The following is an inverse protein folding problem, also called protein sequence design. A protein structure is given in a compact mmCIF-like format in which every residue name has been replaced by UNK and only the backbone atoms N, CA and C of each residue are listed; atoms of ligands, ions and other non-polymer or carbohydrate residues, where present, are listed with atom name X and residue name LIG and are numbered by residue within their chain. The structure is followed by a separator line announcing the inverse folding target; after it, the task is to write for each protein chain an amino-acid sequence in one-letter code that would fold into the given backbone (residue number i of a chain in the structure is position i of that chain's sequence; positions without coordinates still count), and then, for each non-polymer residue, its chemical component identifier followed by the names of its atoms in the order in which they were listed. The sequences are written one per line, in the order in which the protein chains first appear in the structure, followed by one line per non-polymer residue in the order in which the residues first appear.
data_IF_480582942074
#
_entry.id   IF_480582942074
#
_cell.length_a   1.000
_cell.length_b   1.000
_cell.length_c   1.000
_cell.angle_alpha   90.00
_cell.angle_beta   90.00
_cell.angle_gamma   90.00
#
_symmetry.space_group_name_H-M   'P 1'
#
loop_
_entity.id
_entity.type
_entity.pdbx_description
1 polymer ?
#
# COMPACT_ATOMS: atom_id res chain seq x y z
N UNK A 1 26.92 -38.84 5.27
CA UNK A 1 25.41 -39.16 5.56
C UNK A 1 25.02 -40.47 5.25
N UNK A 2 23.94 -41.05 5.55
CA UNK A 2 22.70 -41.92 4.98
C UNK A 2 22.42 -41.32 3.99
N UNK A 3 21.86 -41.55 3.10
CA UNK A 3 20.74 -41.29 2.04
C UNK A 3 19.73 -40.46 2.81
N UNK A 4 19.05 -40.76 3.94
CA UNK A 4 18.12 -40.28 4.48
C UNK A 4 18.84 -39.18 5.42
N UNK A 5 20.05 -39.29 5.76
CA UNK A 5 20.45 -37.77 6.65
C UNK A 5 20.42 -36.44 5.26
N UNK A 6 21.30 -37.09 4.39
CA UNK A 6 21.40 -36.44 3.12
C UNK A 6 20.12 -35.42 2.20
N UNK A 7 18.82 -36.19 2.43
CA UNK A 7 17.58 -35.40 1.75
C UNK A 7 17.58 -33.91 2.40
N UNK A 8 17.59 -33.34 3.10
CA UNK A 8 17.49 -31.96 3.88
C UNK A 8 18.46 -31.23 3.19
N UNK A 9 19.47 -31.68 3.03
CA UNK A 9 20.87 -30.85 2.56
C UNK A 9 20.24 -31.11 1.26
N UNK A 10 19.85 -31.86 0.59
CA UNK A 10 19.78 -32.04 -1.30
C UNK A 10 18.88 -31.04 -1.23
N UNK A 11 17.18 -30.93 -0.52
CA UNK A 11 16.66 -30.48 -0.90
C UNK A 11 16.52 -28.86 -0.91
N UNK A 12 17.30 -28.43 0.55
CA UNK A 12 18.06 -27.09 0.56
C UNK A 12 19.00 -26.90 -1.16
N UNK A 13 19.73 -27.25 -1.45
CA UNK A 13 20.65 -27.21 -2.33
C UNK A 13 19.85 -26.96 -3.24
N UNK A 14 19.04 -27.90 -3.61
CA UNK A 14 17.75 -27.63 -4.70
C UNK A 14 16.97 -26.64 -4.88
N UNK A 15 16.44 -25.85 -3.47
CA UNK A 15 15.97 -25.12 -3.35
C UNK A 15 16.84 -23.34 -3.51
N UNK A 16 17.74 -23.57 -3.56
CA UNK A 16 18.52 -22.69 -3.61
C UNK A 16 19.22 -21.99 -4.79
N UNK A 17 19.21 -23.63 -5.38
CA UNK A 17 19.93 -23.59 -6.93
C UNK A 17 18.52 -22.87 -8.02
N UNK A 18 17.52 -23.26 -7.77
CA UNK A 18 16.27 -23.14 -8.48
C UNK A 18 16.13 -21.81 -8.44
N UNK A 19 16.39 -20.75 -7.00
CA UNK A 19 16.43 -19.76 -6.75
C UNK A 19 17.00 -18.23 -7.17
N UNK A 20 18.76 -18.85 -7.54
CA UNK A 20 19.66 -18.26 -7.80
C UNK A 20 19.70 -16.99 -8.32
N UNK A 21 18.91 -17.10 -9.02
CA UNK A 21 18.60 -15.70 -10.15
C UNK A 21 18.52 -14.51 -8.82
N UNK A 22 17.62 -15.34 -7.73
CA UNK A 22 17.30 -14.11 -6.67
C UNK A 22 17.97 -13.90 -5.47
N UNK A 23 18.93 -14.96 -5.33
CA UNK A 23 20.27 -14.82 -4.49
C UNK A 23 21.49 -13.43 -4.80
N UNK A 24 21.50 -12.56 -5.68
CA UNK A 24 22.10 -11.67 -6.57
C UNK A 24 22.24 -10.71 -4.94
N UNK A 25 22.46 -10.85 -3.65
CA UNK A 25 22.74 -9.86 -2.20
C UNK A 25 23.30 -8.77 -2.29
N UNK A 26 24.92 -9.07 -3.11
CA UNK A 26 25.44 -8.40 -3.27
C UNK A 26 24.66 -7.14 -4.17
N UNK A 27 24.40 -7.19 -5.39
CA UNK A 27 23.69 -6.53 -5.87
C UNK A 27 22.36 -5.40 -5.47
N UNK A 28 21.40 -6.41 -4.59
CA UNK A 28 20.60 -6.16 -3.44
C UNK A 28 21.12 -4.62 -2.70
N UNK A 29 22.40 -5.25 -1.76
CA UNK A 29 23.14 -4.44 -0.86
C UNK A 29 23.24 -3.31 -1.29
N UNK A 30 24.32 -2.85 -2.79
CA UNK A 30 24.59 -2.40 -3.42
C UNK A 30 23.50 -0.62 -3.81
N UNK A 31 22.24 -1.45 -3.67
CA UNK A 31 20.92 -0.54 -4.44
C UNK A 31 20.12 -0.38 -2.92
N UNK A 32 21.30 -0.51 -2.00
CA UNK A 32 20.33 -0.65 -0.46
C UNK A 32 18.64 -0.83 -0.46
N UNK A 33 18.94 -1.60 -0.93
CA UNK A 33 16.98 -2.34 -0.88
C UNK A 33 17.59 -3.67 1.01
N UNK A 34 16.15 -3.72 1.16
CA UNK A 34 15.85 -4.11 2.64
C UNK A 34 16.29 -5.58 1.93
N UNK A 35 17.22 -5.98 2.80
CA UNK A 35 17.81 -7.92 2.10
C UNK A 35 16.87 -8.70 3.54
N UNK A 36 16.69 -7.86 4.90
CA UNK A 36 16.40 -8.74 6.39
C UNK A 36 15.08 -8.57 6.29
N UNK A 37 14.58 -10.11 6.52
CA UNK A 37 12.93 -10.60 6.85
C UNK A 37 12.46 -9.58 7.97
N UNK A 38 13.24 -9.35 8.99
CA UNK A 38 12.55 -8.84 10.05
C UNK A 38 12.02 -7.06 9.79
N UNK A 39 12.20 -6.71 8.89
CA UNK A 39 11.69 -5.32 8.20
C UNK A 39 10.11 -5.55 8.01
N UNK A 40 10.87 -6.70 7.00
CA UNK A 40 9.08 -6.87 5.99
C UNK A 40 7.76 -7.85 6.85
N UNK A 41 8.64 -8.74 8.18
CA UNK A 41 7.58 -9.44 8.91
C UNK A 41 7.09 -8.37 10.00
N UNK A 42 7.59 -7.16 10.03
CA UNK A 42 7.43 -6.42 11.20
C UNK A 42 6.28 -5.22 10.09
N UNK A 43 6.39 -5.20 8.88
CA UNK A 43 5.56 -4.88 8.04
C UNK A 43 3.90 -5.27 8.04
N UNK A 44 4.52 -6.79 7.86
CA UNK A 44 3.20 -7.41 7.50
C UNK A 44 2.58 -7.59 8.98
N UNK A 45 3.23 -7.19 10.04
CA UNK A 45 2.60 -7.58 11.36
C UNK A 45 1.95 -6.36 11.87
N UNK A 46 2.32 -4.95 11.68
CA UNK A 46 1.83 -3.80 12.14
C UNK A 46 1.12 -2.91 11.03
N UNK A 47 1.31 -3.23 9.90
CA UNK A 47 0.73 -2.46 8.91
C UNK A 47 -0.44 -2.95 8.47
N UNK A 48 -0.02 -4.63 8.10
CA UNK A 48 -1.58 -5.15 7.46
C UNK A 48 -2.11 -6.08 8.66
N UNK A 49 -1.48 -7.04 9.73
CA UNK A 49 -2.59 -8.03 10.55
C UNK A 49 -3.53 -6.86 11.38
N UNK A 50 -3.04 -5.97 11.71
CA UNK A 50 -3.90 -4.64 12.53
C UNK A 50 -5.35 -4.17 12.13
N UNK A 51 -5.16 -4.45 10.87
CA UNK A 51 -6.69 -4.14 10.28
C UNK A 51 -7.03 -4.70 9.44
N UNK A 52 -6.87 -6.11 8.60
CA UNK A 52 -6.73 -6.41 7.84
C UNK A 52 -7.31 -8.12 8.08
N UNK A 53 -6.67 -8.55 9.37
CA UNK A 53 -7.05 -9.61 10.47
C UNK A 53 -8.28 -9.66 11.34
N UNK A 54 -9.07 -8.70 11.21
CA UNK A 54 -10.04 -8.26 12.11
C UNK A 54 -10.89 -9.48 12.11
N UNK A 55 -11.69 -10.45 13.49
CA UNK A 55 -12.68 -10.83 12.84
C UNK A 55 -13.95 -10.36 12.28
N UNK A 56 -14.61 -11.18 11.24
CA UNK A 56 -15.68 -10.54 10.88
C UNK A 56 -15.90 -9.20 9.57
N UNK A 57 -14.34 -8.40 9.46
CA UNK A 57 -13.99 -7.73 8.01
C UNK A 57 -13.88 -8.34 6.82
N UNK A 58 -14.36 -7.22 6.21
CA UNK A 58 -14.99 -8.21 4.47
C UNK A 58 -13.98 -7.16 4.42
N UNK A 59 -13.19 -7.43 2.93
CA UNK A 59 -12.34 -6.56 2.29
C UNK A 59 -12.39 -6.47 0.58
N UNK A 60 -12.54 -5.17 0.08
CA UNK A 60 -12.45 -5.76 -1.62
C UNK A 60 -11.23 -5.16 -1.83
N UNK A 61 -10.28 -5.92 -2.70
CA UNK A 61 -9.08 -5.68 -2.82
C UNK A 61 -8.59 -4.03 -2.89
N UNK A 62 -9.33 -3.33 -3.72
CA UNK A 62 -9.46 -1.83 -3.61
C UNK A 62 -9.49 -1.13 -2.32
N UNK A 63 -10.72 -1.47 -1.18
CA UNK A 63 -10.88 -1.24 -0.21
C UNK A 63 -9.82 -1.56 1.08
N UNK A 64 -9.20 -2.73 0.55
CA UNK A 64 -7.80 -3.26 1.46
C UNK A 64 -6.42 -1.96 0.93
N UNK A 65 -6.82 -2.21 -0.21
CA UNK A 65 -5.25 -1.16 -0.51
C UNK A 65 -5.31 0.09 -0.50
N UNK A 66 -6.75 1.05 -0.22
CA UNK A 66 -6.86 2.33 0.04
C UNK A 66 -6.19 2.40 0.96
N UNK A 67 -7.27 1.41 2.29
CA UNK A 67 -6.84 1.49 4.22
C UNK A 67 -5.47 1.37 4.42
N UNK A 68 -4.79 0.25 3.55
CA UNK A 68 -3.23 -0.19 3.64
C UNK A 68 -2.62 1.12 3.43
N UNK A 69 -3.01 2.01 2.82
CA UNK A 69 -2.15 3.29 1.74
C UNK A 69 -2.62 4.34 3.04
N UNK A 70 -3.38 4.56 3.69
CA UNK A 70 -3.42 5.32 4.61
C UNK A 70 -2.82 4.86 6.04
N UNK A 71 -2.88 3.97 6.52
CA UNK A 71 -2.43 3.38 7.68
C UNK A 71 -0.60 3.60 6.98
N UNK A 72 -0.50 3.54 6.21
CA UNK A 72 1.31 3.29 5.46
C UNK A 72 1.73 4.98 5.88
N UNK A 73 1.15 5.70 5.26
CA UNK A 73 1.03 7.61 5.91
C UNK A 73 1.13 7.69 7.22
N UNK A 74 0.42 7.02 8.01
CA UNK A 74 0.18 7.24 9.70
C UNK A 74 1.26 6.55 10.25
N UNK A 75 1.77 5.43 9.74
CA UNK A 75 2.63 4.59 10.43
C UNK A 75 4.00 5.77 9.86
N UNK A 76 4.25 6.16 9.11
CA UNK A 76 5.74 6.92 8.15
C UNK A 76 5.91 7.79 8.96
N UNK A 77 5.06 8.51 9.42
CA UNK A 77 4.54 10.03 10.35
C UNK A 77 5.00 10.81 9.27
N UNK A 78 4.09 10.52 8.11
CA UNK A 78 3.87 11.78 6.77
C UNK A 78 2.62 12.22 6.96
N UNK A 79 1.50 11.93 7.96
CA UNK A 79 0.48 12.16 8.03
C UNK A 79 0.00 13.60 7.86
N UNK A 80 0.82 14.58 8.87
CA UNK A 80 1.07 15.83 9.10
C UNK A 80 1.45 16.86 7.88
N UNK A 81 2.14 16.67 6.92
CA UNK A 81 2.25 17.23 5.88
C UNK A 81 1.56 16.37 4.92
N UNK A 82 1.12 15.21 4.60
CA UNK A 82 0.19 14.64 3.85
C UNK A 82 -1.43 14.97 3.19
N UNK A 83 -2.03 15.56 4.86
CA UNK A 83 -3.49 15.70 4.85
C UNK A 83 -3.54 17.18 4.26
N UNK A 84 -2.58 18.48 5.37
CA UNK A 84 -2.94 19.56 4.31
C UNK A 84 -3.00 19.50 2.68
N UNK A 85 -1.47 19.15 2.09
CA UNK A 85 -1.59 18.51 0.28
C UNK A 85 -2.58 17.74 0.40
N UNK A 86 -3.30 16.98 0.93
CA UNK A 86 -4.61 15.94 0.18
C UNK A 86 -6.34 17.27 0.17
N UNK A 87 -6.07 17.49 1.09
CA UNK A 87 -7.04 19.03 1.10
C UNK A 87 -7.28 19.82 0.42
N UNK A 88 -6.24 20.47 0.19
CA UNK A 88 -5.58 21.22 -0.57
C UNK A 88 -5.85 20.91 -2.08
N UNK A 89 -5.69 19.66 -2.74
CA UNK A 89 -5.71 19.35 -3.86
C UNK A 89 -7.56 19.04 -3.97
N UNK A 90 -8.34 18.46 -2.77
CA UNK A 90 -9.56 17.82 -2.83
C UNK A 90 -10.55 19.48 -3.68
N UNK A 91 -10.47 20.41 -2.59
CA UNK A 91 -10.59 21.72 -2.63
C UNK A 91 -10.40 21.89 -4.51
N UNK A 92 -9.75 21.84 -4.87
CA UNK A 92 -9.16 22.33 -6.15
C UNK A 92 -9.85 20.93 -7.10
N UNK A 93 -10.25 19.72 -7.25
CA UNK A 93 -10.40 18.58 -7.94
C UNK A 93 -12.30 19.00 -7.72
N UNK A 94 -12.80 19.31 -6.79
CA UNK A 94 -14.21 19.01 -6.35
C UNK A 94 -14.67 20.13 -5.62
N UNK A 95 -14.11 21.46 -4.97
CA UNK A 95 -15.03 22.65 -4.31
C UNK A 95 -14.62 23.70 -5.61
N UNK A 96 -13.47 23.68 -6.08
CA UNK A 96 -13.12 25.31 -6.67
C UNK A 96 -14.78 25.69 -8.11
N UNK A 97 -14.71 24.17 -8.99
CA UNK A 97 -15.71 24.45 -10.13
C UNK A 97 -17.29 24.69 -9.27
N UNK A 98 -17.18 24.10 -7.93
CA UNK A 98 -18.30 24.37 -7.64
C UNK A 98 -19.01 25.83 -6.80
N UNK A 99 -17.82 26.90 -6.56
CA UNK A 99 -18.05 27.73 -5.78
C UNK A 99 -17.77 28.89 -6.69
N UNK A 100 -17.45 28.86 -7.66
CA UNK A 100 -16.46 29.76 -8.83
C UNK A 100 -17.63 31.09 -8.69
N UNK A 101 -18.70 31.56 -8.53
CA UNK A 101 -19.89 32.51 -8.56
C UNK A 101 -20.38 32.86 -6.92
N UNK A 102 -19.57 32.32 -5.99
CA UNK A 102 -19.75 32.65 -4.75
C UNK A 102 -21.48 32.53 -4.32
N UNK A 103 -22.49 31.76 -4.84
CA UNK A 103 -23.71 31.25 -4.79
C UNK A 103 -23.34 29.76 -4.48
N UNK A 104 -23.61 28.66 -3.23
CA UNK A 104 -23.66 27.87 -3.28
C UNK A 104 -24.52 27.17 -3.88
N UNK A 105 -24.39 26.62 -5.02
CA UNK A 105 -25.20 25.79 -6.06
C UNK A 105 -25.83 24.79 -5.17
N UNK A 106 -26.59 24.42 -3.93
CA UNK A 106 -27.43 23.96 -3.52
C UNK A 106 -27.99 22.60 -3.91
N UNK A 107 -28.51 23.11 -5.11
CA UNK A 107 -29.34 22.59 -5.97
C UNK A 107 -28.39 21.17 -6.77
N UNK A 108 -27.41 21.08 -6.62
CA UNK A 108 -26.32 20.22 -7.25
C UNK A 108 -25.36 19.51 -6.18
N UNK A 109 -24.98 19.81 -4.92
CA UNK A 109 -25.13 18.76 -3.66
C UNK A 109 -25.45 17.63 -3.22
N UNK A 110 -26.66 18.13 -3.50
CA UNK A 110 -27.72 16.65 -3.41
C UNK A 110 -27.27 15.49 -4.49
N UNK A 111 -26.97 15.45 -5.88
CA UNK A 111 -26.79 15.01 -6.98
C UNK A 111 -25.46 14.42 -6.79
N UNK A 112 -24.16 14.77 -6.41
CA UNK A 112 -22.69 14.62 -6.53
C UNK A 112 -22.72 14.03 -5.07
N UNK A 113 -23.79 13.81 -3.72
CA UNK A 113 -23.14 12.46 -2.98
C UNK A 113 -24.10 11.38 -3.63
N UNK A 114 -24.34 11.39 -4.67
CA UNK A 114 -24.97 9.91 -5.40
C UNK A 114 -24.54 9.58 -6.30
N UNK A 115 -23.31 9.99 -6.90
CA UNK A 115 -22.41 9.83 -7.94
C UNK A 115 -21.12 8.41 -7.56
N UNK A 116 -21.50 7.71 -7.62
CA UNK A 116 -20.60 6.26 -7.53
C UNK A 116 -19.57 6.02 -8.76
N UNK A 117 -19.71 7.25 -9.44
CA UNK A 117 -18.34 7.56 -10.18
C UNK A 117 -16.57 7.62 -9.69
N UNK A 118 -15.86 6.41 -10.02
CA UNK A 118 -14.83 6.06 -9.56
C UNK A 118 -13.81 7.69 -9.49
N UNK A 119 -12.98 7.78 -8.57
CA UNK A 119 -11.86 9.13 -9.00
C UNK A 119 -11.05 8.84 -10.07
N UNK A 120 -11.01 9.76 -10.86
CA UNK A 120 -9.78 10.04 -11.96
C UNK A 120 -8.50 9.11 -11.54
N UNK A 121 -7.83 7.94 -11.85
CA UNK A 121 -6.68 7.28 -11.53
C UNK A 121 -5.73 8.43 -11.87
N UNK A 122 -4.98 9.09 -10.87
CA UNK A 122 -3.72 9.78 -10.99
C UNK A 122 -2.77 8.74 -11.01
N UNK A 123 -1.51 9.32 -12.39
CA UNK A 123 -0.84 8.24 -12.45
C UNK A 123 0.46 8.25 -11.27
N UNK A 124 1.06 7.21 -10.62
CA UNK A 124 1.54 7.47 -9.95
C UNK A 124 3.41 7.64 -10.30
N UNK A 125 4.09 8.42 -10.18
CA UNK A 125 5.36 8.84 -10.65
C UNK A 125 6.20 7.16 -10.21
N UNK A 126 7.09 6.71 -11.20
CA UNK A 126 7.92 5.16 -10.68
C UNK A 126 9.06 6.18 -10.23
#
# INVERSE_FOLDING_TARGET
LTPTQRQPVDKCARYLLNNAAYLKYHDYLKAGLPIATGVIEGACRHLIKDRMDITGARWSLKGAEAVLRLRSLYVSGDWQEYWPFHLKLEHKRNHLSLYKDGLPLMKRLIQARCSTTAPPTLPIPL
#
